data_IF_756542076230
#
_entry.id   IF_756542076230
#
_cell.length_a   1.000
_cell.length_b   1.000
_cell.length_c   1.000
_cell.angle_alpha   90.00
_cell.angle_beta   90.00
_cell.angle_gamma   90.00
#
_symmetry.space_group_name_H-M   'P 1'
#
loop_
_entity.id
_entity.type
_entity.pdbx_description
1 polymer ?
#
# COMPACT_ATOMS: atom_id res chain seq x y z
N UNK A 1 1.70 -8.50 -27.26
CA UNK A 1 1.13 -7.53 -26.21
C UNK A 1 2.28 -7.30 -24.85
N UNK A 2 2.97 -6.52 -24.99
CA UNK A 2 4.58 -7.14 -24.02
C UNK A 2 3.72 -6.85 -22.45
N UNK A 3 3.93 -7.34 -21.61
CA UNK A 3 3.71 -7.25 -20.02
C UNK A 3 4.39 -6.23 -19.63
N UNK A 4 3.38 -4.87 -19.17
CA UNK A 4 4.09 -3.74 -18.39
C UNK A 4 3.76 -4.08 -16.82
N UNK A 5 5.03 -4.51 -16.80
CA UNK A 5 5.44 -4.78 -15.22
C UNK A 5 5.65 -3.63 -14.56
N UNK A 6 4.85 -3.51 -13.98
CA UNK A 6 4.30 -2.16 -12.76
C UNK A 6 5.20 -2.63 -11.30
N UNK A 7 5.23 -3.78 -10.86
CA UNK A 7 5.67 -4.31 -10.05
C UNK A 7 7.57 -4.66 -10.75
N UNK A 8 8.33 -4.08 -10.22
CA UNK A 8 10.00 -3.96 -10.24
C UNK A 8 10.94 -5.19 -10.01
N UNK A 9 11.17 -5.18 -9.03
CA UNK A 9 11.82 -5.89 -8.29
C UNK A 9 11.24 -6.42 -7.14
N UNK A 10 11.33 -7.98 -7.34
CA UNK A 10 11.26 -8.51 -6.06
C UNK A 10 12.80 -9.33 -6.24
N UNK A 11 13.11 -8.80 -5.35
CA UNK A 11 14.65 -9.50 -4.29
C UNK A 11 14.83 -10.02 -3.12
N UNK A 12 15.19 -11.22 -3.18
CA UNK A 12 15.27 -11.99 -1.83
C UNK A 12 16.57 -10.82 -1.35
N UNK A 13 15.97 -10.70 -0.09
CA UNK A 13 16.98 -9.84 0.91
C UNK A 13 17.71 -11.36 2.12
N UNK A 14 18.53 -11.93 1.67
CA UNK A 14 19.32 -12.97 2.83
C UNK A 14 18.19 -14.40 2.40
N UNK A 15 17.87 -15.01 3.71
CA UNK A 15 17.11 -16.35 3.84
C UNK A 15 15.63 -16.13 4.08
N UNK A 16 15.74 -14.76 4.54
CA UNK A 16 14.20 -14.29 5.70
C UNK A 16 13.50 -13.75 5.50
N UNK A 17 13.95 -13.12 3.91
CA UNK A 17 13.66 -11.35 3.44
C UNK A 17 13.17 -11.42 2.17
N UNK A 18 12.54 -10.21 1.75
CA UNK A 18 12.08 -10.28 0.42
C UNK A 18 11.95 -8.25 0.16
N UNK A 19 12.69 -8.03 -1.20
CA UNK A 19 12.27 -6.49 -0.86
C UNK A 19 11.19 -6.34 -1.94
N UNK A 20 10.35 -5.54 -2.08
CA UNK A 20 9.61 -5.08 -3.33
C UNK A 20 9.38 -4.10 -3.48
N UNK A 21 9.91 -3.31 -4.83
CA UNK A 21 9.97 -2.10 -5.24
C UNK A 21 8.63 -1.41 -6.31
N UNK A 22 7.83 -0.94 -5.69
CA UNK A 22 6.88 -0.44 -6.71
C UNK A 22 7.43 0.59 -7.44
N UNK A 23 7.47 0.81 -8.91
CA UNK A 23 8.17 1.33 -9.74
C UNK A 23 6.77 1.89 -10.68
N UNK A 24 5.81 2.88 -10.22
CA UNK A 24 4.35 3.72 -11.12
C UNK A 24 4.96 4.00 -12.13
N UNK A 25 4.52 3.69 -14.16
CA UNK A 25 4.92 4.18 -14.71
C UNK A 25 4.27 5.62 -14.66
N UNK A 26 2.81 5.87 -13.99
CA UNK A 26 2.00 6.54 -14.35
C UNK A 26 2.20 7.18 -12.72
N UNK A 27 1.34 8.52 -12.55
CA UNK A 27 1.01 9.31 -11.40
C UNK A 27 0.64 8.50 -10.27
N UNK A 28 -0.32 7.46 -11.02
CA UNK A 28 -1.51 6.29 -10.08
C UNK A 28 -0.33 5.16 -9.54
N UNK A 29 -0.01 5.16 -7.93
CA UNK A 29 0.41 3.57 -7.20
C UNK A 29 -0.37 2.65 -7.26
N UNK A 30 -1.55 2.44 -7.64
CA UNK A 30 -2.45 1.26 -7.29
C UNK A 30 -3.21 1.38 -8.66
N UNK A 31 -3.07 0.96 -9.73
CA UNK A 31 -4.19 0.81 -11.00
C UNK A 31 -4.51 -0.78 -10.72
N UNK A 32 -5.38 -1.22 -11.64
CA UNK A 32 -5.94 -2.36 -11.90
C UNK A 32 -4.36 -3.67 -12.39
N UNK A 33 -3.73 -3.20 -12.95
CA UNK A 33 -2.75 -4.33 -13.26
C UNK A 33 -1.70 -4.59 -11.82
N UNK A 34 -1.15 -3.07 -11.40
CA UNK A 34 -0.40 -3.66 -10.10
C UNK A 34 -1.02 -4.41 -8.83
N UNK A 35 -2.67 -4.20 -8.69
CA UNK A 35 -3.23 -4.67 -7.33
C UNK A 35 -3.28 -6.04 -8.19
N UNK A 36 -3.54 -6.94 -9.47
CA UNK A 36 -2.89 -8.11 -9.53
C UNK A 36 -1.56 -8.96 -9.40
N UNK A 37 -0.80 -7.64 -10.01
CA UNK A 37 0.21 -8.42 -9.63
C UNK A 37 1.03 -8.48 -7.94
N UNK A 38 0.47 -7.57 -7.18
CA UNK A 38 0.42 -7.44 -6.14
C UNK A 38 0.14 -8.77 -5.46
N UNK A 39 -1.14 -9.18 -5.96
CA UNK A 39 -2.15 -10.57 -5.26
C UNK A 39 -1.34 -11.16 -5.72
N UNK A 40 -0.84 -11.56 -6.96
CA UNK A 40 -0.35 -13.02 -7.52
C UNK A 40 1.33 -13.28 -6.87
N UNK A 41 2.29 -11.85 -6.07
CA UNK A 41 3.11 -11.48 -5.23
C UNK A 41 2.58 -12.54 -3.82
N UNK A 42 1.50 -11.79 -3.51
CA UNK A 42 1.25 -12.45 -2.02
C UNK A 42 0.60 -13.64 -2.16
N UNK A 43 -0.13 -14.79 -2.74
CA UNK A 43 -0.24 -15.82 -3.62
C UNK A 43 0.60 -17.22 -3.04
N UNK A 44 1.72 -16.39 -4.09
CA UNK A 44 3.05 -17.03 -4.31
C UNK A 44 4.03 -17.06 -2.57
N UNK A 45 3.81 -16.39 -2.01
CA UNK A 45 4.03 -16.30 -0.54
C UNK A 45 3.75 -16.86 0.20
N UNK A 46 2.58 -17.49 0.31
CA UNK A 46 1.79 -17.92 0.80
C UNK A 46 2.04 -19.61 0.58
N UNK A 47 1.28 -19.56 -0.46
CA UNK A 47 2.15 -21.10 -1.34
C UNK A 47 3.40 -21.58 -1.06
N UNK A 48 4.83 -20.79 -1.14
CA UNK A 48 5.61 -21.31 -0.19
C UNK A 48 5.78 -21.46 0.78
N UNK A 49 4.93 -20.38 2.13
CA UNK A 49 5.08 -20.67 3.58
C UNK A 49 3.94 -22.18 3.69
N UNK A 50 3.04 -22.13 3.16
CA UNK A 50 2.70 -23.31 3.28
C UNK A 50 3.35 -24.88 3.19
N UNK A 51 3.97 -24.62 1.76
CA UNK A 51 5.07 -25.96 1.13
C UNK A 51 6.28 -25.83 2.26
N UNK A 52 6.61 -25.07 3.05
CA UNK A 52 7.61 -25.07 3.69
C UNK A 52 7.74 -24.14 4.92
N UNK A 53 7.62 -24.57 5.43
CA UNK A 53 7.16 -23.14 7.01
C UNK A 53 8.62 -22.84 7.49
N UNK A 54 8.30 -21.35 7.33
CA UNK A 54 9.80 -20.67 7.58
C UNK A 54 9.84 -20.56 8.90
N UNK A 55 11.04 -21.29 9.60
CA UNK A 55 11.06 -21.47 10.96
C UNK A 55 10.98 -19.78 12.07
N UNK A 56 11.35 -18.90 10.95
CA UNK A 56 10.97 -17.42 11.69
C UNK A 56 10.33 -16.43 11.08
N UNK A 57 10.11 -15.52 11.06
CA UNK A 57 9.48 -14.27 10.53
C UNK A 57 10.35 -13.91 9.14
N UNK A 58 9.69 -13.77 8.00
CA UNK A 58 9.62 -13.71 6.94
C UNK A 58 8.98 -11.83 6.31
N UNK A 59 10.28 -11.41 6.21
CA UNK A 59 10.16 -9.75 6.27
C UNK A 59 9.56 -9.47 4.08
N UNK A 60 8.96 -8.71 4.47
CA UNK A 60 8.67 -7.74 2.77
C UNK A 60 8.85 -6.69 3.07
N UNK A 61 9.93 -5.90 2.27
CA UNK A 61 10.26 -4.45 2.81
C UNK A 61 9.41 -3.94 1.40
N UNK A 62 8.57 -3.16 1.61
CA UNK A 62 7.87 -2.39 0.34
C UNK A 62 8.73 -0.78 0.29
N UNK A 63 8.80 -0.65 -0.99
CA UNK A 63 9.53 0.40 -1.21
C UNK A 63 9.14 1.35 -2.55
N UNK A 64 9.07 2.56 -2.88
CA UNK A 64 8.13 3.16 -3.90
C UNK A 64 9.41 3.94 -4.53
N UNK A 65 9.54 3.68 -5.90
CA UNK A 65 11.02 4.20 -6.43
C UNK A 65 10.29 5.88 -6.78
N UNK A 66 11.38 6.68 -6.42
CA UNK A 66 11.24 7.81 -6.10
C UNK A 66 11.51 8.75 -7.67
N UNK A 67 10.00 9.15 -8.35
CA UNK A 67 10.43 10.10 -9.42
C UNK A 67 9.63 11.18 -8.97
N UNK A 68 10.68 12.38 -8.87
CA UNK A 68 10.39 13.75 -8.61
C UNK A 68 9.31 14.12 -9.70
N UNK A 69 8.41 14.83 -9.08
CA UNK A 69 7.54 15.54 -9.63
C UNK A 69 6.33 14.78 -9.59
N UNK A 70 5.74 13.95 -9.24
CA UNK A 70 4.94 13.17 -9.33
C UNK A 70 3.73 12.94 -8.09
N UNK A 71 2.45 13.92 -8.13
CA UNK A 71 1.55 13.52 -6.88
C UNK A 71 0.92 12.48 -7.11
N UNK A 72 0.38 11.52 -6.15
CA UNK A 72 -0.28 10.38 -6.14
C UNK A 72 -1.18 10.22 -5.92
N UNK A 73 -2.21 9.86 -6.55
CA UNK A 73 -3.80 9.92 -5.40
C UNK A 73 -4.57 8.58 -5.31
N UNK A 74 -3.52 7.61 -4.76
CA UNK A 74 -4.33 5.98 -3.99
C UNK A 74 -5.07 5.43 -5.32
N UNK A 75 -5.96 5.80 -5.71
CA UNK A 75 -6.91 4.87 -6.82
C UNK A 75 -6.60 5.37 -8.08
N UNK A 76 -6.65 4.56 -9.32
CA UNK A 76 -6.94 5.45 -10.84
C UNK A 76 -8.13 6.02 -11.87
N UNK A 77 -8.22 7.23 -10.84
CA UNK A 77 -9.67 7.30 -11.37
C UNK A 77 -9.86 8.05 -12.82
N UNK A 78 -8.80 7.46 -13.72
CA UNK A 78 -9.43 7.22 -15.30
C UNK A 78 -9.46 6.07 -15.35
N UNK A 79 -9.37 5.11 -14.42
CA UNK A 79 -10.11 3.61 -14.67
C UNK A 79 -11.35 3.40 -14.25
N UNK A 80 -11.57 4.27 -13.80
CA UNK A 80 -12.80 4.61 -12.50
C UNK A 80 -13.94 5.13 -13.52
N UNK A 81 -13.60 6.51 -13.89
CA UNK A 81 -14.56 7.11 -14.79
C UNK A 81 -14.91 6.30 -16.18
N UNK A 82 -13.76 5.69 -16.93
CA UNK A 82 -13.77 5.14 -17.76
C UNK A 82 -15.20 3.70 -17.39
N UNK A 83 -14.60 3.09 -16.48
CA UNK A 83 -15.80 2.05 -15.89
C UNK A 83 -17.69 2.67 -15.94
N UNK A 84 -17.21 3.94 -15.13
CA UNK A 84 -18.68 4.50 -15.00
C UNK A 84 -19.38 4.63 -16.57
N UNK A 85 -18.66 5.72 -17.29
CA UNK A 85 -19.22 5.92 -18.72
C UNK A 85 -19.18 4.96 -19.47
N UNK A 86 -18.51 3.64 -19.78
CA UNK A 86 -19.14 2.62 -19.93
C UNK A 86 -19.97 1.37 -19.52
N UNK A 87 -20.90 1.82 -18.24
CA UNK A 87 -21.57 0.71 -17.36
C UNK A 87 -20.75 -0.46 -17.01
N UNK A 88 -19.50 -0.41 -16.78
CA UNK A 88 -18.45 -1.73 -16.45
C UNK A 88 -18.58 -1.72 -15.17
N UNK A 89 -19.93 -1.79 -14.31
CA UNK A 89 -19.79 -1.86 -12.61
C UNK A 89 -18.96 -2.38 -11.95
N UNK A 90 -19.31 -3.85 -12.30
CA UNK A 90 -18.48 -5.19 -11.98
C UNK A 90 -16.89 -5.10 -12.44
N UNK A 91 -16.31 -4.30 -12.80
CA UNK A 91 -15.00 -4.00 -13.29
C UNK A 91 -14.68 -3.02 -12.47
N UNK A 92 -15.27 -1.77 -11.65
CA UNK A 92 -15.01 -0.82 -11.28
C UNK A 92 -15.22 -1.61 -9.63
N UNK A 93 -16.21 -2.31 -9.38
CA UNK A 93 -16.33 -3.24 -7.94
C UNK A 93 -15.30 -3.98 -7.80
N UNK A 94 -14.86 -4.22 -8.53
CA UNK A 94 -13.84 -6.08 -8.88
C UNK A 94 -12.37 -4.83 -8.51
N UNK A 95 -12.45 -4.04 -8.65
CA UNK A 95 -10.40 -3.13 -9.11
C UNK A 95 -11.02 -2.53 -7.32
N UNK A 96 -12.37 -2.12 -6.56
CA UNK A 96 -12.01 -1.57 -5.60
C UNK A 96 -11.73 -2.57 -4.31
N UNK A 97 -12.53 -3.84 -4.72
CA UNK A 97 -12.40 -5.09 -3.86
C UNK A 97 -11.14 -5.39 -3.44
N UNK A 98 -10.61 -5.46 -5.29
CA UNK A 98 -8.70 -6.12 -4.54
C UNK A 98 -7.76 -4.93 -4.45
N UNK A 99 -8.35 -3.90 -4.68
CA UNK A 99 -7.39 -2.80 -3.42
C UNK A 99 -7.51 -2.80 -1.91
N UNK A 100 -8.82 -3.20 -1.56
CA UNK A 100 -8.77 -3.23 0.24
C UNK A 100 -8.52 -4.33 0.66
N UNK A 101 -8.99 -5.65 -0.32
CA UNK A 101 -8.13 -7.05 -0.15
C UNK A 101 -6.48 -6.90 0.40
N UNK A 102 -5.91 -6.12 -0.86
CA UNK A 102 -4.38 -6.44 -0.62
C UNK A 102 -4.06 -5.22 0.54
N UNK A 103 -4.60 -4.11 0.99
CA UNK A 103 -4.02 -3.80 1.80
C UNK A 103 -4.40 -4.37 2.85
N UNK A 104 -5.47 -5.08 3.21
CA UNK A 104 -5.64 -6.16 4.58
C UNK A 104 -4.95 -7.07 4.97
N UNK A 105 -4.61 -7.71 3.64
CA UNK A 105 -3.47 -8.76 3.67
C UNK A 105 -2.42 -8.42 4.10
N UNK A 106 -1.88 -7.40 3.58
CA UNK A 106 -0.87 -7.04 3.84
C UNK A 106 -0.68 -6.52 5.19
N UNK A 107 -1.98 -5.58 5.85
CA UNK A 107 -1.79 -5.65 7.28
C UNK A 107 -2.27 -6.77 8.40
N UNK A 108 -2.42 -7.84 7.83
CA UNK A 108 -2.18 -9.11 8.61
C UNK A 108 -1.21 -10.28 8.58
N UNK A 109 -0.53 -9.74 7.25
CA UNK A 109 0.71 -10.90 6.92
C UNK A 109 -0.17 -12.18 6.31
N UNK A 110 -0.89 -12.07 5.94
CA UNK A 110 -1.82 -13.09 5.10
C UNK A 110 -2.11 -14.27 5.90
N UNK A 111 -1.92 -13.66 7.01
CA UNK A 111 -2.04 -14.43 8.24
C UNK A 111 -1.43 -15.35 8.67
N UNK A 112 0.00 -15.53 8.74
CA UNK A 112 1.40 -15.91 8.60
C UNK A 112 2.52 -15.27 9.27
N UNK A 113 3.41 -15.67 10.14
CA UNK A 113 4.62 -15.35 10.37
C UNK A 113 5.32 -13.91 9.20
N UNK A 114 4.84 -13.44 8.46
CA UNK A 114 5.19 -12.65 7.41
C UNK A 114 4.77 -10.75 8.06
N UNK A 115 5.99 -10.05 7.69
CA UNK A 115 5.76 -9.37 8.24
C UNK A 115 6.16 -7.81 7.43
N UNK A 116 5.12 -7.51 6.91
CA UNK A 116 5.20 -5.92 6.25
C UNK A 116 5.70 -4.77 6.58
N UNK A 117 6.89 -4.25 5.80
CA UNK A 117 7.77 -3.09 6.27
C UNK A 117 7.55 -2.23 5.27
N UNK A 118 7.81 -1.49 5.52
CA UNK A 118 7.68 0.28 4.50
C UNK A 118 8.95 0.96 4.75
N UNK A 119 9.31 1.30 3.34
CA UNK A 119 10.54 2.58 3.08
C UNK A 119 9.99 3.67 2.66
N UNK A 120 9.13 4.75 3.01
CA UNK A 120 8.70 6.07 2.53
C UNK A 120 9.31 7.09 2.44
N UNK A 121 9.91 7.30 1.38
CA UNK A 121 11.57 8.21 0.86
C UNK A 121 10.26 9.63 0.87
N UNK A 122 9.15 9.81 0.56
CA UNK A 122 8.55 10.61 0.01
C UNK A 122 7.32 10.75 0.74
N UNK A 123 6.34 12.05 -0.03
CA UNK A 123 4.85 12.48 0.63
C UNK A 123 4.44 11.38 0.18
N UNK A 124 3.37 10.90 0.67
CA UNK A 124 2.33 9.81 0.18
C UNK A 124 0.70 10.22 0.66
N UNK A 125 -0.39 10.76 -0.65
CA UNK A 125 -1.66 10.72 -0.39
C UNK A 125 -2.49 9.21 -0.63
N UNK A 126 -3.83 10.03 -0.08
CA UNK A 126 -5.17 9.13 -0.46
C UNK A 126 -4.76 7.56 -0.24
N UNK A 127 -5.41 6.81 -0.51
CA UNK A 127 -5.34 4.74 -0.61
C UNK A 127 -3.39 4.77 -0.59
N UNK A 128 -2.53 5.12 -1.59
CA UNK A 128 -1.25 4.93 -1.66
C UNK A 128 -0.62 5.11 -0.26
N UNK A 129 -1.34 6.44 0.72
CA UNK A 129 -0.58 6.47 2.06
C UNK A 129 -0.92 4.91 2.99
N UNK A 130 -2.32 4.68 3.00
CA UNK A 130 -2.35 3.46 3.37
C UNK A 130 -1.52 2.18 3.15
N UNK A 131 -1.46 1.87 2.10
CA UNK A 131 -0.10 0.25 1.32
C UNK A 131 0.71 0.53 2.02
N UNK A 132 1.28 1.83 2.33
CA UNK A 132 2.70 1.53 3.31
C UNK A 132 2.65 2.22 4.65
N UNK A 133 1.69 2.93 5.28
CA UNK A 133 1.77 2.74 6.37
C UNK A 133 0.90 2.39 7.37
N UNK A 134 -0.05 1.08 6.60
CA UNK A 134 -0.59 0.35 7.32
C UNK A 134 0.34 -1.42 8.00
N UNK A 135 1.56 -1.18 7.17
CA UNK A 135 2.32 -1.94 7.37
C UNK A 135 3.33 -1.99 8.71
N UNK A 136 3.57 -3.08 9.63
CA UNK A 136 3.94 -3.35 10.61
C UNK A 136 5.02 -2.81 11.08
N UNK A 137 6.17 -1.96 10.70
CA UNK A 137 7.22 -1.43 10.57
C UNK A 137 7.29 -0.31 9.30
N UNK A 138 7.06 1.02 9.52
CA UNK A 138 7.33 2.23 8.61
C UNK A 138 8.50 2.98 8.75
N UNK A 139 9.51 3.51 7.95
CA UNK A 139 10.85 3.88 8.13
C UNK A 139 10.13 4.89 6.70
N UNK A 140 9.79 6.14 7.40
CA UNK A 140 9.35 7.66 7.10
C UNK A 140 10.27 8.58 6.67
N UNK A 141 10.61 9.22 5.27
CA UNK A 141 12.08 9.84 5.42
C UNK A 141 11.20 11.66 6.24
N UNK A 142 12.21 11.83 6.88
CA UNK A 142 12.23 13.17 7.68
C UNK A 142 13.20 14.16 7.76
N UNK A 143 13.91 15.10 6.74
CA UNK A 143 15.28 15.56 6.26
C UNK A 143 15.58 16.29 7.77
N UNK A 144 14.46 16.83 8.66
CA UNK A 144 14.96 17.28 9.95
C UNK A 144 15.02 16.96 11.10
N UNK A 145 14.95 15.20 11.22
CA UNK A 145 15.05 14.51 12.08
C UNK A 145 16.52 13.59 12.34
N UNK A 146 17.08 13.82 13.17
CA UNK A 146 18.92 13.04 13.15
C UNK A 146 19.00 11.84 13.27
N UNK A 147 19.02 11.29 12.41
CA UNK A 147 19.51 9.87 12.42
C UNK A 147 18.02 8.96 12.22
N UNK A 148 17.95 7.62 12.85
CA UNK A 148 16.69 6.53 12.67
C UNK A 148 15.70 7.15 14.34
N UNK A 149 14.72 7.49 14.08
CA UNK A 149 14.26 7.66 15.15
C UNK A 149 12.91 7.52 15.75
N UNK A 150 12.39 6.40 16.72
CA UNK A 150 11.10 6.21 16.94
C UNK A 150 9.58 7.16 17.10
N UNK A 151 9.00 7.10 15.89
CA UNK A 151 8.04 7.87 16.46
C UNK A 151 6.63 7.60 16.60
N UNK A 152 5.43 8.73 16.82
CA UNK A 152 3.90 8.22 17.26
C UNK A 152 3.55 8.79 16.14
N UNK A 153 3.07 7.96 14.73
CA UNK A 153 2.15 8.76 13.67
C UNK A 153 1.08 10.03 14.09
N UNK A 154 0.08 9.44 15.36
CA UNK A 154 -0.76 9.98 15.47
C UNK A 154 -1.07 11.51 15.83
N UNK A 155 -0.16 11.52 16.74
CA UNK A 155 0.16 12.98 17.64
C UNK A 155 0.54 14.28 16.29
N UNK A 156 0.72 13.93 15.02
CA UNK A 156 1.21 14.64 14.00
C UNK A 156 0.51 15.19 12.81
N UNK A 157 -0.57 14.88 12.41
CA UNK A 157 -1.51 15.60 10.88
C UNK A 157 -1.17 14.31 10.20
N UNK A 158 -3.10 13.78 10.68
CA UNK A 158 -4.01 13.68 9.03
C UNK A 158 -5.00 13.05 9.61
N UNK A 159 -6.02 13.12 8.59
CA UNK A 159 -6.94 12.40 8.78
C UNK A 159 -6.71 10.44 8.31
N UNK A 160 -6.62 9.76 8.82
CA UNK A 160 -6.50 8.19 8.35
C UNK A 160 -7.79 7.95 7.77
N UNK A 161 -7.56 6.96 6.50
CA UNK A 161 -9.20 6.89 6.11
C UNK A 161 -9.81 5.09 7.03
N UNK A 162 -8.63 4.47 8.06
CA UNK A 162 -9.43 3.72 9.05
C UNK A 162 -8.91 4.35 10.26
N UNK A 163 -9.77 3.44 11.42
CA UNK A 163 -9.27 4.15 12.72
C UNK A 163 -8.60 4.07 12.91
N UNK A 164 -7.50 4.83 14.23
CA UNK A 164 -6.56 5.23 14.90
C UNK A 164 -6.07 3.74 15.33
N UNK A 165 -6.77 3.65 15.80
CA UNK A 165 -6.25 1.82 16.69
C UNK A 165 -5.97 1.11 15.77
N UNK A 166 -6.04 0.68 14.49
CA UNK A 166 -5.33 -0.25 13.51
C UNK A 166 -3.85 -0.02 13.11
N UNK A 167 -3.61 1.73 13.50
CA UNK A 167 -1.80 2.15 13.36
C UNK A 167 -1.32 2.30 14.54
N UNK A 168 -1.79 1.89 15.77
CA UNK A 168 -1.17 2.23 17.05
C UNK A 168 -0.01 1.17 17.02
N UNK A 169 -0.52 -0.17 16.95
CA UNK A 169 0.03 -1.26 16.58
C UNK A 169 1.04 -1.67 15.56
N UNK A 170 1.49 -0.77 14.82
CA UNK A 170 2.58 -0.22 14.36
C UNK A 170 3.69 0.49 15.08
N UNK A 171 5.14 0.22 14.12
CA UNK A 171 6.28 0.84 14.78
C UNK A 171 6.52 1.86 13.35
N UNK A 172 6.41 3.17 13.91
CA UNK A 172 7.15 4.41 12.85
C UNK A 172 8.06 4.78 13.55
N UNK A 173 8.94 4.84 12.35
CA UNK A 173 10.67 5.59 12.36
C UNK A 173 11.01 6.44 11.67
N UNK A 174 11.18 7.76 11.87
CA UNK A 174 11.30 8.81 10.80
C UNK A 174 13.50 8.51 10.65
N UNK A 175 13.93 8.83 9.29
CA UNK A 175 15.11 8.87 8.80
C UNK A 175 15.42 10.23 8.48
N UNK A 176 16.86 10.14 8.25
CA UNK A 176 17.44 11.54 7.20
C UNK A 176 18.04 11.04 6.02
N UNK A 177 18.29 9.80 6.24
CA UNK A 177 19.70 9.02 5.13
C UNK A 177 19.01 7.35 5.71
N UNK A 178 19.48 7.12 4.10
CA UNK A 178 19.46 5.02 4.17
C UNK A 178 20.17 4.38 4.88
N UNK A 179 19.89 4.15 5.73
CA UNK A 179 20.48 3.23 6.46
C UNK A 179 20.35 2.07 6.88
N UNK A 180 20.28 1.38 5.90
CA UNK A 180 20.07 0.28 5.08
C UNK A 180 20.26 -1.18 7.00
N UNK A 181 21.64 -1.18 7.26
CA UNK A 181 22.00 -2.47 8.24
C UNK A 181 21.14 -1.42 9.28
N UNK A 182 21.45 -0.60 10.00
CA UNK A 182 20.42 -0.08 10.91
C UNK A 182 18.58 -0.07 11.23
N UNK A 183 18.05 -0.42 9.83
CA UNK A 183 16.84 -0.60 9.75
C UNK A 183 16.99 -2.15 9.60
N UNK A 184 17.71 -2.88 9.07
CA UNK A 184 17.38 -4.41 9.26
C UNK A 184 17.45 -4.47 10.81
N UNK A 185 18.85 -4.23 11.87
CA UNK A 185 18.35 -4.23 13.01
C UNK A 185 17.64 -4.07 13.82
N UNK A 186 17.18 -2.62 13.50
CA UNK A 186 15.54 -2.10 14.05
C UNK A 186 14.72 -3.12 14.09
N UNK A 187 14.20 -4.26 12.74
CA UNK A 187 13.28 -4.80 12.01
C UNK A 187 13.74 -6.04 13.29
N UNK A 188 14.39 -6.75 13.35
CA UNK A 188 14.73 -7.76 13.77
C UNK A 188 14.81 -7.51 15.14
N UNK A 189 15.30 -6.68 16.17
CA UNK A 189 14.81 -5.91 17.42
C UNK A 189 13.46 -6.21 17.94
N UNK A 190 12.53 -5.77 17.11
CA UNK A 190 10.95 -5.76 17.48
C UNK A 190 10.39 -6.91 17.50
N UNK A 191 9.45 -7.54 18.21
CA UNK A 191 8.68 -8.71 18.23
C UNK A 191 7.38 -8.30 17.78
N UNK A 192 6.67 -9.40 17.53
CA UNK A 192 5.34 -9.77 16.60
C UNK A 192 4.86 -10.16 17.15
N UNK A 193 3.57 -9.96 17.37
CA UNK A 193 2.12 -10.67 17.36
C UNK A 193 1.62 -11.11 16.38
N UNK A 194 1.53 -12.22 15.84
CA UNK A 194 0.49 -12.78 14.35
C UNK A 194 -0.65 -12.23 15.21
N UNK A 195 -1.56 -11.64 14.55
CA UNK A 195 -3.28 -11.64 14.84
C UNK A 195 -3.84 -12.82 14.87
N UNK A 196 -4.51 -12.94 15.89
CA UNK A 196 -5.50 -14.46 16.39
C UNK A 196 -6.67 -14.08 15.20
N UNK A 197 -7.37 -15.16 15.20
CA UNK A 197 -8.08 -15.13 14.11
C UNK A 197 -9.48 -14.14 14.48
N UNK A 198 -9.91 -13.62 15.80
CA UNK A 198 -10.30 -13.03 16.15
C UNK A 198 -9.99 -11.44 15.68
N UNK A 199 -9.19 -11.16 15.98
CA UNK A 199 -8.53 -9.76 15.74
C UNK A 199 -8.96 -9.69 14.15
N UNK A 200 -7.87 -10.99 13.10
CA UNK A 200 -8.05 -10.51 11.90
C UNK A 200 -9.51 -10.49 11.31
N UNK A 201 -10.72 -10.94 11.86
CA UNK A 201 -12.15 -10.98 11.63
C UNK A 201 -12.46 -9.54 11.87
N UNK A 202 -12.71 -8.96 12.88
CA UNK A 202 -12.45 -7.84 13.75
C UNK A 202 -11.92 -6.50 12.79
N UNK A 203 -10.28 -6.60 12.07
CA UNK A 203 -9.81 -5.55 11.01
C UNK A 203 -10.99 -5.98 9.75
N UNK A 204 -10.89 -7.18 9.35
CA UNK A 204 -11.68 -7.72 8.37
C UNK A 204 -12.92 -6.36 8.31
N UNK A 205 -13.94 -6.49 9.03
CA UNK A 205 -15.10 -6.02 9.14
C UNK A 205 -14.73 -4.39 9.09
N UNK A 206 -13.82 -4.16 9.57
CA UNK A 206 -13.44 -2.66 9.71
C UNK A 206 -13.18 -2.26 7.93
N UNK A 207 -12.68 -3.15 6.84
CA UNK A 207 -11.82 -2.77 5.94
C UNK A 207 -13.10 -2.73 5.24
N UNK A 208 -13.94 -3.56 5.26
CA UNK A 208 -15.36 -4.26 4.33
C UNK A 208 -16.14 -2.79 4.40
N UNK A 209 -16.41 -2.19 5.82
CA UNK A 209 -17.62 -0.73 5.59
C UNK A 209 -16.97 0.00 4.89
N UNK A 210 -15.35 0.21 5.26
CA UNK A 210 -14.53 1.08 4.63
C UNK A 210 -14.11 1.09 2.40
N UNK A 211 -15.04 -0.33 2.61
CA UNK A 211 -14.78 -0.69 1.09
C UNK A 211 -16.11 -0.37 1.03
N UNK A 212 -16.84 -0.65 1.23
CA UNK A 212 -18.22 -0.31 0.61
C UNK A 212 -18.72 1.66 1.07
N UNK A 213 -18.35 2.16 1.86
CA UNK A 213 -18.11 3.51 1.95
C UNK A 213 -17.45 4.34 1.01
N UNK A 214 -16.16 4.10 0.47
CA UNK A 214 -15.57 4.32 -0.75
C UNK A 214 -16.30 4.05 -1.98
N UNK A 215 -17.09 2.97 -1.75
CA UNK A 215 -17.89 2.73 -3.37
C UNK A 215 -19.20 3.24 -3.32
N UNK A 216 -19.61 3.20 -2.70
CA UNK A 216 -20.88 4.36 -2.48
C UNK A 216 -20.57 5.93 -2.64
N UNK A 217 -19.45 6.10 -1.90
CA UNK A 217 -19.11 7.60 -2.06
C UNK A 217 -18.63 7.96 -3.87
N UNK A 218 -18.08 7.27 -4.30
CA UNK A 218 -17.72 6.75 -6.20
C UNK A 218 -18.87 7.15 -6.99
N UNK A 219 -20.14 6.18 -6.70
CA UNK A 219 -21.28 6.08 -7.41
C UNK A 219 -22.57 7.57 -7.56
N UNK A 220 -22.21 8.33 -5.66
CA UNK A 220 -22.79 9.51 -5.17
C UNK A 220 -22.17 10.16 -6.25
N UNK A 221 -20.74 10.68 -6.49
CA UNK A 221 -20.14 11.53 -6.93
C UNK A 221 -20.77 11.29 -8.31
N UNK A 222 -20.57 10.06 -8.80
CA UNK A 222 -20.69 9.91 -10.65
C UNK A 222 -22.22 10.54 -10.70
N UNK A 223 -23.09 10.17 -9.89
CA UNK A 223 -24.56 10.13 -10.31
C UNK A 223 -24.99 12.21 -9.66
N UNK A 224 -24.19 12.23 -9.05
CA UNK A 224 -24.48 14.29 -8.75
C UNK A 224 -23.75 14.69 -9.68
N UNK A 225 -22.40 14.38 -10.14
CA UNK A 225 -21.22 15.20 -10.76
C UNK A 225 -20.43 14.35 -11.22
N UNK A 226 -20.66 13.44 -12.32
CA UNK A 226 -19.32 12.81 -12.97
C UNK A 226 -17.89 13.91 -13.28
N UNK A 227 -18.34 15.10 -13.47
CA UNK A 227 -17.14 16.32 -14.21
C UNK A 227 -16.17 16.43 -12.84
N UNK A 228 -16.31 15.87 -11.79
CA UNK A 228 -15.54 15.89 -10.46
C UNK A 228 -14.68 14.43 -10.50
N UNK A 229 -15.21 13.33 -10.90
CA UNK A 229 -14.00 12.50 -11.07
C UNK A 229 -13.37 12.13 -12.53
N UNK A 230 -14.10 13.19 -13.41
CA UNK A 230 -12.79 13.71 -14.65
C UNK A 230 -12.46 14.23 -14.06
N UNK A 231 -12.09 15.02 -13.68
CA UNK A 231 -10.99 16.54 -13.18
C UNK A 231 -10.25 15.32 -12.48
N UNK A 232 -10.69 14.18 -11.59
CA UNK A 232 -9.70 13.63 -10.55
C UNK A 232 -8.72 13.05 -11.50
N UNK A 233 -9.22 12.33 -12.81
CA UNK A 233 -8.89 11.60 -13.76
C UNK A 233 -7.99 12.26 -14.54
N UNK A 234 -8.15 13.80 -14.96
CA UNK A 234 -7.40 14.41 -15.86
C UNK A 234 -6.11 15.01 -15.09
N UNK A 235 -6.75 14.84 -13.43
CA UNK A 235 -5.02 15.10 -12.91
C UNK A 235 -4.22 13.89 -12.70
N UNK A 236 -4.80 13.01 -12.77
CA UNK A 236 -3.63 11.89 -12.99
C UNK A 236 -3.33 11.52 -14.26
N UNK A 237 -4.00 12.03 -15.38
CA UNK A 237 -3.29 12.20 -17.19
C UNK A 237 -2.23 13.52 -16.76
N UNK A 238 -2.48 14.73 -16.47
CA UNK A 238 -1.32 15.46 -16.60
C UNK A 238 0.20 15.42 -15.75
N UNK A 239 0.17 14.50 -15.05
CA UNK A 239 1.27 14.45 -13.92
C UNK A 239 1.93 13.53 -14.70
N UNK A 240 0.95 12.61 -15.93
CA UNK A 240 2.14 11.61 -17.03
C UNK A 240 3.07 11.93 -17.89
N UNK A 241 2.37 13.57 -18.26
CA UNK A 241 2.97 14.10 -19.41
C UNK A 241 4.30 14.96 -18.73
N UNK A 242 5.03 14.74 -18.75
CA UNK A 242 6.69 15.17 -19.05
C UNK A 242 7.08 14.96 -20.48
N UNK A 243 7.49 16.43 -20.85
CA UNK A 243 8.43 16.62 -22.09
C UNK A 243 9.12 15.69 -22.17
N UNK A 244 9.37 15.14 -23.83
CA UNK A 244 10.74 14.53 -24.28
C UNK A 244 12.10 15.11 -24.23
#
# INVERSE_FOLDING_TARGET
MMLNLELLAVREIGVNGMSVCLKPKVPVVITPGLVNEIRQLQNSLAEKYLSNALSEYFYVVWFLEDRRGMSFHGLDFNFIVQCIKNNQNTKLENYIDGIFNLIFLNRVGLGFPIINCSIVNRALFGLSKELFLLNKICFIRNTCSPGIQKVKLFNEQTPSLLQKEIYETNHYFYFDALRIDKMRSIMEEIDYDIPTAEEIEQIKKQFEALKYETLQGIYEIATRNIKILERMAKNDLKLCSQPA
#
